data_IF_576515726898
#
_entry.id   IF_576515726898
#
_cell.length_a   1.000
_cell.length_b   1.000
_cell.length_c   1.000
_cell.angle_alpha   90.00
_cell.angle_beta   90.00
_cell.angle_gamma   90.00
#
_symmetry.space_group_name_H-M   'P 1'
#
loop_
_entity.id
_entity.type
_entity.pdbx_description
1 polymer ?
#
# COMPACT_ATOMS: atom_id res chain seq x y z
N UNK A 1 14.02 -34.68 6.20
CA UNK A 1 14.88 -33.51 5.22
C UNK A 1 14.45 -32.43 4.79
N UNK A 2 14.69 -31.26 5.14
CA UNK A 2 14.33 -29.78 4.23
C UNK A 2 14.90 -30.53 2.89
N UNK A 3 13.52 -30.27 1.79
CA UNK A 3 13.63 -30.03 0.66
C UNK A 3 14.41 -28.63 0.16
N UNK A 4 15.64 -28.57 -0.74
CA UNK A 4 16.29 -27.68 -0.53
C UNK A 4 15.69 -26.71 -2.19
N UNK A 5 15.05 -25.69 -1.30
CA UNK A 5 14.22 -24.55 -2.44
C UNK A 5 15.11 -24.43 -3.62
N UNK A 6 14.56 -24.95 -4.79
CA UNK A 6 14.89 -24.61 -5.76
C UNK A 6 15.90 -23.30 -6.26
N UNK A 7 17.46 -23.10 -6.64
CA UNK A 7 17.88 -22.15 -6.73
C UNK A 7 17.43 -20.40 -7.68
N UNK A 8 16.06 -20.94 -8.49
CA UNK A 8 15.39 -19.97 -9.29
C UNK A 8 14.74 -18.59 -8.26
N UNK A 9 13.77 -19.69 -7.08
CA UNK A 9 13.28 -18.70 -6.80
C UNK A 9 13.92 -17.70 -5.61
N UNK A 10 15.33 -18.04 -5.26
CA UNK A 10 15.87 -17.20 -4.49
C UNK A 10 16.33 -15.69 -5.20
N UNK A 11 16.37 -15.44 -6.41
CA UNK A 11 16.20 -14.26 -7.08
C UNK A 11 15.08 -13.25 -6.50
N UNK A 12 13.94 -13.69 -6.91
CA UNK A 12 12.35 -12.96 -6.96
C UNK A 12 12.27 -12.74 -5.48
N UNK A 13 12.98 -13.61 -4.36
CA UNK A 13 12.80 -13.27 -2.96
C UNK A 13 13.88 -12.07 -2.37
N UNK A 14 14.48 -12.07 -3.18
CA UNK A 14 15.71 -10.81 -3.14
C UNK A 14 15.60 -9.61 -3.73
N UNK A 15 14.10 -9.52 -4.05
CA UNK A 15 13.92 -7.88 -4.89
C UNK A 15 13.68 -7.27 -3.63
N UNK A 16 14.61 -6.78 -2.94
CA UNK A 16 15.10 -5.61 -1.59
C UNK A 16 13.99 -4.89 -1.62
N UNK A 17 13.27 -4.32 -1.13
CA UNK A 17 12.18 -2.96 -1.06
C UNK A 17 13.19 -2.03 -1.94
N UNK A 18 13.98 -1.65 -1.94
CA UNK A 18 14.59 -0.62 -2.71
C UNK A 18 14.48 -0.86 -4.63
N UNK A 19 14.70 -2.44 -5.01
CA UNK A 19 14.85 -2.83 -6.15
C UNK A 19 13.35 -2.62 -6.73
N UNK A 20 12.59 -2.90 -5.79
CA UNK A 20 11.10 -2.53 -6.24
C UNK A 20 10.71 -1.02 -6.63
N UNK A 21 11.37 -0.03 -5.14
CA UNK A 21 10.88 1.02 -6.08
C UNK A 21 11.93 1.79 -6.87
N UNK A 22 13.36 1.31 -6.74
CA UNK A 22 13.86 1.75 -7.88
C UNK A 22 13.38 1.29 -9.37
N UNK A 23 12.80 0.05 -9.88
CA UNK A 23 11.70 -0.50 -10.83
C UNK A 23 10.78 0.53 -11.10
N UNK A 24 10.07 1.02 -9.82
CA UNK A 24 8.99 1.61 -10.15
C UNK A 24 9.47 3.21 -10.31
N UNK A 25 10.57 3.88 -9.82
CA UNK A 25 11.05 4.96 -10.43
C UNK A 25 11.03 5.07 -12.16
N UNK A 26 12.27 3.56 -12.17
CA UNK A 26 12.58 3.57 -13.96
C UNK A 26 11.08 3.38 -14.59
N UNK A 27 10.19 2.92 -14.30
CA UNK A 27 8.74 2.81 -14.97
C UNK A 27 8.07 4.20 -15.17
N UNK A 28 7.80 5.15 -13.61
CA UNK A 28 7.65 6.29 -13.12
C UNK A 28 8.06 6.98 -14.38
N UNK A 29 9.35 7.39 -14.64
CA UNK A 29 10.38 7.90 -15.48
C UNK A 29 9.82 8.12 -16.95
N UNK A 30 9.91 6.76 -17.42
CA UNK A 30 9.13 6.58 -18.55
C UNK A 30 7.55 6.79 -18.86
N UNK A 31 6.85 6.52 -17.81
CA UNK A 31 5.63 7.12 -17.65
C UNK A 31 5.55 8.69 -18.12
N UNK A 32 6.42 9.31 -17.25
CA UNK A 32 6.25 10.52 -17.40
C UNK A 32 7.28 11.33 -18.83
N UNK A 33 7.95 10.76 -19.08
CA UNK A 33 8.66 10.98 -20.56
C UNK A 33 7.63 10.64 -21.81
N UNK A 34 7.11 9.52 -21.64
CA UNK A 34 6.15 9.34 -22.51
C UNK A 34 4.87 10.59 -23.03
N UNK A 35 4.44 10.48 -21.60
CA UNK A 35 3.28 11.56 -21.94
C UNK A 35 3.58 13.14 -21.13
N UNK A 36 4.50 13.69 -21.45
CA UNK A 36 5.12 15.26 -20.73
C UNK A 36 4.68 16.33 -21.76
N UNK A 37 4.44 16.12 -23.34
CA UNK A 37 4.16 16.49 -24.13
C UNK A 37 2.18 16.83 -24.52
N UNK A 38 1.88 15.59 -24.42
CA UNK A 38 0.13 15.57 -24.49
C UNK A 38 -0.85 15.46 -23.04
N UNK A 39 -0.50 15.78 -21.78
CA UNK A 39 -0.85 16.12 -20.94
C UNK A 39 -0.89 17.12 -20.41
N UNK A 40 -1.65 17.88 -19.78
CA UNK A 40 -1.57 18.99 -18.54
C UNK A 40 -0.87 18.36 -17.41
N UNK A 41 0.18 19.74 -16.78
CA UNK A 41 1.00 19.23 -15.56
C UNK A 41 0.44 18.19 -14.77
N UNK A 42 -1.33 18.53 -14.15
CA UNK A 42 -1.93 17.61 -13.26
C UNK A 42 -2.11 16.32 -13.72
N UNK A 43 -2.35 16.17 -14.47
CA UNK A 43 -2.97 14.84 -15.28
C UNK A 43 -1.15 14.01 -15.68
N UNK A 44 -0.47 14.75 -15.97
CA UNK A 44 0.97 13.81 -16.10
C UNK A 44 1.27 13.86 -14.60
N UNK A 45 1.24 14.51 -13.49
CA UNK A 45 1.42 14.16 -11.93
C UNK A 45 0.98 12.87 -11.84
N UNK A 46 -0.23 12.35 -12.12
CA UNK A 46 -1.24 11.56 -11.48
C UNK A 46 -0.94 10.19 -12.65
N UNK A 47 -0.99 10.23 -13.94
CA UNK A 47 -0.31 9.45 -14.41
C UNK A 47 0.96 8.51 -14.15
N UNK A 48 1.85 9.57 -14.15
CA UNK A 48 3.31 9.23 -13.29
C UNK A 48 3.22 8.43 -12.33
N UNK A 49 2.13 9.30 -11.14
CA UNK A 49 2.14 8.50 -9.86
C UNK A 49 1.42 7.08 -10.13
N UNK A 50 0.43 6.93 -11.00
CA UNK A 50 -0.56 5.56 -11.11
C UNK A 50 0.98 4.46 -11.65
N UNK A 51 1.51 5.07 -12.84
CA UNK A 51 2.46 3.63 -12.88
C UNK A 51 3.68 3.82 -11.82
N UNK A 52 3.87 4.33 -10.93
CA UNK A 52 4.32 4.14 -9.99
C UNK A 52 4.04 3.32 -9.14
N UNK A 53 2.55 3.57 -8.59
CA UNK A 53 1.99 2.88 -7.49
C UNK A 53 1.32 1.32 -7.86
N UNK A 54 0.87 1.39 -9.04
CA UNK A 54 0.61 0.38 -9.93
C UNK A 54 1.95 -1.06 -9.90
N UNK A 55 3.20 -0.07 -10.26
CA UNK A 55 4.33 -1.09 -10.61
C UNK A 55 4.86 -1.62 -9.03
N UNK A 56 4.77 -0.84 -8.35
CA UNK A 56 4.67 -1.31 -6.46
C UNK A 56 3.46 -2.62 -5.95
N UNK A 57 2.77 -1.69 -6.38
CA UNK A 57 1.29 -2.93 -5.92
C UNK A 57 1.69 -4.86 -6.65
N UNK A 58 2.10 -4.39 -8.09
CA UNK A 58 2.26 -5.78 -8.64
C UNK A 58 3.39 -6.50 -8.31
N UNK A 59 4.45 -6.15 -7.75
CA UNK A 59 5.62 -5.88 -7.63
C UNK A 59 5.73 -7.01 -5.87
N UNK A 60 5.24 -6.31 -4.81
CA UNK A 60 4.11 -6.46 -3.88
C UNK A 60 3.34 -7.77 -3.67
N UNK A 61 2.89 -7.93 -4.70
CA UNK A 61 1.27 -8.90 -4.64
C UNK A 61 2.07 -10.05 -5.26
N UNK A 62 2.85 -10.01 -6.03
CA UNK A 62 3.92 -11.36 -6.73
C UNK A 62 4.85 -11.78 -5.72
N UNK A 63 4.92 -11.05 -4.37
CA UNK A 63 5.43 -11.80 -3.72
C UNK A 63 4.62 -12.52 -2.22
N UNK A 64 3.53 -11.53 -2.16
CA UNK A 64 2.38 -11.70 -1.33
C UNK A 64 1.90 -13.51 -1.69
N UNK A 65 1.84 -13.67 -2.60
CA UNK A 65 1.05 -15.05 -3.45
C UNK A 65 2.58 -16.38 -3.22
N UNK A 66 3.63 -15.44 -3.89
CA UNK A 66 4.73 -16.84 -3.99
C UNK A 66 5.58 -17.08 -2.97
N UNK A 67 5.07 -16.46 -1.83
CA UNK A 67 5.79 -16.52 -0.74
C UNK A 67 4.78 -17.52 0.35
N UNK A 68 5.85 -18.93 0.77
CA UNK A 68 5.43 -20.12 1.71
C UNK A 68 5.66 -19.05 3.06
N UNK A 69 4.56 -19.34 3.89
CA UNK A 69 4.88 -18.89 5.62
C UNK A 69 5.78 -19.05 5.91
N UNK A 70 6.80 -19.95 6.15
CA UNK A 70 8.07 -20.43 6.23
C UNK A 70 9.42 -19.46 5.70
N UNK A 71 8.53 -18.84 4.95
CA UNK A 71 9.93 -17.82 4.17
C UNK A 71 9.37 -16.41 4.24
N UNK A 72 8.19 -16.49 5.11
CA UNK A 72 7.39 -14.71 5.32
C UNK A 72 7.85 -14.80 6.58
N UNK A 73 8.80 -15.71 7.33
CA UNK A 73 9.38 -15.49 8.73
C UNK A 73 10.40 -14.94 8.51
N UNK A 74 11.41 -15.63 7.04
CA UNK A 74 12.83 -15.14 6.63
C UNK A 74 12.66 -14.21 6.37
N UNK A 75 11.87 -13.80 5.29
CA UNK A 75 11.70 -12.44 4.59
C UNK A 75 11.81 -10.99 5.48
N UNK A 76 10.62 -11.57 6.30
CA UNK A 76 10.82 -10.60 7.64
C UNK A 76 11.75 -10.37 8.09
N UNK A 77 12.41 -10.98 9.12
CA UNK A 77 13.60 -11.14 9.55
C UNK A 77 14.97 -10.23 9.01
N UNK A 78 14.93 -10.48 7.55
CA UNK A 78 15.91 -9.95 6.61
C UNK A 78 15.60 -8.37 5.88
N UNK A 79 14.79 -7.82 7.10
CA UNK A 79 14.38 -6.24 6.79
C UNK A 79 15.44 -5.37 7.84
N UNK A 80 15.91 -4.21 6.62
CA UNK A 80 16.53 -3.50 7.61
C UNK A 80 16.03 -2.32 8.16
N UNK A 81 16.87 -1.41 9.02
CA UNK A 81 16.53 0.18 9.01
C UNK A 81 16.14 0.57 7.85
N UNK A 82 16.59 0.53 6.66
CA UNK A 82 15.38 1.08 4.94
C UNK A 82 14.81 1.03 4.26
N UNK A 83 13.86 0.45 5.47
CA UNK A 83 12.60 -0.24 4.67
C UNK A 83 11.23 0.70 5.75
N UNK A 84 11.79 0.84 6.76
CA UNK A 84 11.22 1.91 7.49
C UNK A 84 11.28 3.04 6.74
N UNK A 85 12.08 3.56 6.72
CA UNK A 85 12.21 4.64 5.64
C UNK A 85 11.52 5.01 4.38
N UNK A 86 11.27 3.90 3.71
CA UNK A 86 10.49 3.39 2.39
C UNK A 86 9.01 3.41 2.71
N UNK A 87 8.83 2.88 4.12
CA UNK A 87 7.33 3.19 4.30
C UNK A 87 7.14 4.66 4.87
N UNK A 88 7.77 5.16 5.67
CA UNK A 88 7.47 6.46 5.79
C UNK A 88 7.42 7.33 4.12
N UNK A 89 7.82 6.63 3.47
CA UNK A 89 7.89 7.77 2.34
C UNK A 89 6.69 7.30 1.38
N UNK A 90 6.72 5.74 1.29
CA UNK A 90 5.73 5.54 0.06
C UNK A 90 4.48 6.39 0.91
N UNK A 91 4.29 5.87 2.65
CA UNK A 91 3.07 6.75 3.05
C UNK A 91 2.86 8.51 2.58
N UNK A 92 4.04 8.71 3.21
CA UNK A 92 3.49 10.42 2.57
C UNK A 92 3.83 10.48 0.86
N UNK A 93 3.91 9.83 0.11
CA UNK A 93 3.52 10.15 -1.31
C UNK A 93 1.64 10.07 -1.44
N UNK A 94 1.74 8.87 -0.95
CA UNK A 94 0.10 8.74 -0.31
C UNK A 94 -0.89 9.92 -0.31
N UNK A 95 -0.20 10.28 1.10
CA UNK A 95 -1.03 11.81 1.70
C UNK A 95 -0.78 12.81 0.32
N UNK A 96 0.57 13.11 0.13
CA UNK A 96 0.25 14.32 -1.19
C UNK A 96 -0.56 13.72 -2.23
N UNK A 97 -0.27 12.86 -2.84
CA UNK A 97 -1.16 12.18 -3.87
C UNK A 97 -2.80 12.66 -3.97
N UNK A 98 -3.47 12.05 -2.46
CA UNK A 98 -4.49 12.82 -2.08
C UNK A 98 -4.92 14.08 -2.41
N UNK A 99 -3.83 15.26 -1.87
CA UNK A 99 -3.90 16.59 -1.79
C UNK A 99 -3.77 17.24 -3.46
N UNK A 100 -2.85 16.66 -4.07
CA UNK A 100 -2.89 16.50 -5.72
C UNK A 100 -4.02 16.64 -6.12
N UNK A 101 -4.98 15.04 -5.78
CA UNK A 101 -5.93 15.13 -5.75
C UNK A 101 -7.24 15.59 -5.86
N UNK A 102 -7.37 16.58 -4.48
CA UNK A 102 -8.37 17.34 -4.05
C UNK A 102 -7.92 18.62 -5.14
N UNK A 103 -6.47 18.75 -5.49
CA UNK A 103 -6.50 20.29 -6.05
C UNK A 103 -6.45 19.82 -7.90
N UNK A 104 -6.52 18.83 -8.09
CA UNK A 104 -6.98 18.71 -9.39
C UNK A 104 -8.47 18.96 -9.84
N UNK A 105 -9.47 18.36 -8.82
CA UNK A 105 -10.77 18.74 -8.55
C UNK A 105 -11.38 20.02 -8.50
N UNK A 106 -10.63 20.67 -7.72
CA UNK A 106 -10.81 22.22 -7.68
C UNK A 106 -10.59 22.99 -8.50
N UNK A 107 -9.56 22.53 -9.39
CA UNK A 107 -8.86 22.97 -11.39
C UNK A 107 -10.01 22.59 -12.05
N UNK A 108 -10.91 21.47 -12.04
CA UNK A 108 -12.04 21.68 -12.82
C UNK A 108 -13.21 22.09 -12.77
N UNK A 109 -13.36 22.56 -12.10
CA UNK A 109 -14.80 23.69 -11.69
C UNK A 109 -14.26 24.61 -13.04
N UNK A 110 -15.14 24.78 -14.07
CA UNK A 110 -15.37 25.84 -14.68
C UNK A 110 -14.38 25.55 -16.00
N UNK A 111 -14.33 24.05 -16.07
CA UNK A 111 -13.20 23.82 -17.43
C UNK A 111 -14.49 23.25 -18.92
N UNK A 112 -14.74 23.53 -19.77
CA UNK A 112 -15.70 22.93 -21.17
C UNK A 112 -15.65 21.13 -20.34
N UNK A 113 -17.04 20.48 -20.75
CA UNK A 113 -17.56 19.47 -20.27
C UNK A 113 -17.06 18.41 -21.63
N UNK A 114 -16.07 19.07 -22.24
CA UNK A 114 -14.97 18.09 -23.25
C UNK A 114 -13.82 17.75 -22.21
N UNK A 115 -13.06 17.10 -21.45
CA UNK A 115 -12.36 16.77 -20.73
C UNK A 115 -12.51 16.62 -19.57
N UNK A 116 -13.35 17.12 -18.89
CA UNK A 116 -13.72 16.99 -17.78
C UNK A 116 -14.09 15.72 -16.90
N UNK A 117 -14.42 14.91 -17.51
CA UNK A 117 -14.87 13.40 -17.41
C UNK A 117 -13.57 12.97 -17.09
N UNK A 118 -12.30 13.08 -18.32
CA UNK A 118 -11.36 12.18 -18.42
C UNK A 118 -10.10 12.42 -16.80
N UNK A 119 -9.73 14.00 -16.48
CA UNK A 119 -9.72 14.26 -14.85
C UNK A 119 -10.15 13.61 -14.19
N UNK A 120 -11.78 13.64 -13.66
CA UNK A 120 -12.41 13.07 -12.70
C UNK A 120 -12.21 11.47 -12.83
N UNK A 121 -12.72 10.93 -13.67
CA UNK A 121 -11.67 9.38 -14.08
C UNK A 121 -10.05 9.01 -13.67
N UNK A 122 -9.55 9.97 -14.06
CA UNK A 122 -8.31 9.74 -13.67
C UNK A 122 -7.86 9.94 -12.32
N UNK A 123 -8.58 10.94 -11.63
CA UNK A 123 -8.22 11.33 -10.00
C UNK A 123 -9.11 10.42 -8.96
N UNK A 124 -10.29 9.51 -9.49
CA UNK A 124 -10.65 8.53 -8.96
C UNK A 124 -9.64 7.17 -9.04
N UNK A 125 -9.30 7.18 -9.84
CA UNK A 125 -8.08 6.12 -10.32
C UNK A 125 -7.03 6.05 -9.45
N UNK A 126 -6.76 7.10 -9.56
CA UNK A 126 -5.59 7.54 -8.71
C UNK A 126 -5.93 6.93 -7.25
N UNK A 127 -6.66 7.33 -6.51
CA UNK A 127 -7.08 7.53 -5.32
C UNK A 127 -7.84 6.29 -4.83
N UNK A 128 -7.94 5.49 -5.82
CA UNK A 128 -8.25 3.72 -5.39
C UNK A 128 -6.94 3.01 -5.65
N UNK A 129 -6.14 3.33 -6.46
CA UNK A 129 -4.58 2.76 -6.61
C UNK A 129 -3.72 3.17 -5.06
N UNK A 130 -3.83 4.35 -5.19
CA UNK A 130 -3.04 5.08 -3.47
C UNK A 130 -3.71 4.58 -2.14
N UNK A 131 -5.06 4.13 -2.02
CA UNK A 131 -5.37 3.00 -1.25
C UNK A 131 -5.16 1.96 -1.69
N UNK A 132 -5.04 1.58 -2.69
CA UNK A 132 -4.91 -0.63 -2.30
C UNK A 132 -3.35 -0.35 -2.04
N UNK A 133 -2.36 0.74 -2.56
CA UNK A 133 -0.64 0.86 -2.19
C UNK A 133 -0.59 1.20 -0.90
N UNK A 134 -1.56 1.87 -0.35
CA UNK A 134 -1.24 1.97 1.52
C UNK A 134 -1.85 0.98 1.94
N UNK A 135 -2.91 0.18 1.84
CA UNK A 135 -2.91 -1.10 2.47
C UNK A 135 -1.95 -2.36 2.08
N UNK A 136 -1.95 -2.20 1.27
CA UNK A 136 -0.78 -3.54 0.53
C UNK A 136 0.93 -3.13 1.49
N UNK A 137 1.07 -1.71 1.40
CA UNK A 137 2.61 -1.77 2.32
C UNK A 137 2.20 -1.70 3.67
N UNK A 138 1.11 -1.53 4.60
CA UNK A 138 0.64 -1.83 5.44
C UNK A 138 0.83 -3.39 5.98
N UNK A 139 0.37 -3.92 5.21
CA UNK A 139 0.40 -5.71 5.26
C UNK A 139 1.52 -6.16 5.22
N UNK A 140 2.89 -5.77 4.48
CA UNK A 140 3.96 -6.02 4.54
C UNK A 140 5.00 -5.06 5.93
N UNK A 141 4.20 -4.08 6.29
CA UNK A 141 4.90 -3.65 7.77
C UNK A 141 4.35 -4.41 9.01
N UNK A 142 3.32 -4.63 8.80
CA UNK A 142 2.95 -5.78 10.00
C UNK A 142 3.37 -7.61 10.00
N UNK A 143 3.64 -7.61 8.90
CA UNK A 143 4.12 -9.05 8.88
C UNK A 143 6.00 -8.74 9.23
N UNK A 144 6.61 -7.53 9.25
CA UNK A 144 7.58 -7.21 9.71
C UNK A 144 7.30 -7.37 11.19
N UNK A 145 6.57 -6.36 11.58
CA UNK A 145 6.56 -6.45 13.23
C UNK A 145 6.49 -7.60 13.64
N UNK A 146 5.16 -8.58 12.67
CA UNK A 146 5.48 -9.96 13.51
C UNK A 146 6.42 -10.98 13.71
N UNK A 147 7.05 -10.70 13.09
CA UNK A 147 8.18 -12.08 12.66
C UNK A 147 9.73 -11.12 13.31
N UNK A 148 9.29 -9.89 14.05
CA UNK A 148 11.04 -9.04 14.70
C UNK A 148 11.29 -9.47 15.47
N UNK A 149 11.84 -10.64 15.96
CA UNK A 149 12.41 -11.21 16.97
C UNK A 149 13.30 -10.46 18.06
N UNK A 150 13.54 -9.13 17.86
CA UNK A 150 14.46 -8.41 18.43
C UNK A 150 13.21 -7.15 19.61
N UNK A 151 12.22 -7.67 19.03
CA UNK A 151 10.88 -6.50 20.18
C UNK A 151 10.86 -7.75 21.24
N UNK A 152 11.34 -8.47 21.72
CA UNK A 152 11.38 -8.76 23.38
C UNK A 152 11.27 -7.87 24.41
N UNK A 153 11.08 -7.07 24.13
CA UNK A 153 10.61 -6.14 25.53
C UNK A 153 10.07 -5.99 26.29
N UNK A 154 9.02 -7.07 26.43
CA UNK A 154 8.06 -7.05 27.49
C UNK A 154 7.99 -8.44 28.11
N UNK A 155 9.07 -9.47 27.97
CA UNK A 155 9.19 -10.57 29.25
C UNK A 155 8.21 -12.15 28.70
N UNK A 156 7.28 -11.42 28.18
CA UNK A 156 6.47 -12.86 27.30
C UNK A 156 7.45 -13.54 26.22
N UNK A 157 7.69 -14.81 26.93
CA UNK A 157 8.68 -15.63 25.94
C UNK A 157 8.05 -16.10 25.11
N UNK A 158 6.76 -16.35 24.95
CA UNK A 158 5.95 -17.18 24.05
C UNK A 158 4.61 -16.43 23.13
N UNK A 159 5.44 -15.99 21.89
CA UNK A 159 4.02 -16.30 20.62
C UNK A 159 4.68 -15.01 19.53
N UNK A 160 5.72 -14.80 19.42
CA UNK A 160 5.80 -14.40 17.64
C UNK A 160 4.78 -13.59 17.21
N UNK A 161 4.40 -12.69 17.28
CA UNK A 161 4.77 -11.23 17.35
C UNK A 161 3.27 -10.14 17.70
N UNK A 162 3.06 -9.77 18.53
CA UNK A 162 1.76 -8.63 18.86
C UNK A 162 0.42 -8.60 18.06
N UNK A 163 0.43 -9.50 16.86
CA UNK A 163 -0.82 -9.98 16.64
C UNK A 163 -1.28 -11.61 16.92
N UNK A 164 -2.84 -11.75 17.47
CA UNK A 164 -3.40 -12.51 17.54
C UNK A 164 -3.95 -13.06 16.52
N UNK A 165 -3.84 -14.39 15.46
CA UNK A 165 -4.38 -14.64 14.23
C UNK A 165 -5.50 -15.88 14.50
N UNK A 166 -6.61 -16.25 14.90
CA UNK A 166 -7.73 -17.15 15.26
C UNK A 166 -6.84 -18.52 14.20
N UNK A 167 -6.53 -19.20 14.93
CA UNK A 167 -6.34 -20.66 14.45
C UNK A 167 -5.02 -20.87 13.98
N UNK A 168 -3.98 -20.24 14.06
CA UNK A 168 -2.34 -19.92 13.44
C UNK A 168 -1.69 -19.27 14.30
N UNK A 169 -0.43 -19.94 14.54
CA UNK A 169 0.41 -19.54 15.54
C UNK A 169 1.29 -19.28 13.95
N UNK A 170 1.47 -19.37 12.89
CA UNK A 170 2.51 -19.15 11.28
C UNK A 170 1.44 -18.15 10.61
N UNK A 171 0.98 -17.48 10.79
CA UNK A 171 0.47 -16.37 9.88
C UNK A 171 1.40 -16.18 8.23
N UNK A 172 1.12 -16.67 7.25
CA UNK A 172 1.15 -16.45 6.17
C UNK A 172 0.89 -14.20 5.51
N UNK A 173 0.96 -14.13 4.26
CA UNK A 173 1.36 -12.67 3.86
C UNK A 173 -0.24 -12.63 3.85
N UNK A 174 -1.25 -13.66 3.71
CA UNK A 174 -2.75 -13.23 3.63
C UNK A 174 -3.54 -13.03 4.69
N UNK A 175 -3.18 -13.23 5.98
CA UNK A 175 -3.36 -13.10 7.06
C UNK A 175 -3.02 -11.53 7.41
N UNK A 176 -1.74 -11.15 7.22
CA UNK A 176 -1.69 -9.64 7.18
C UNK A 176 -2.38 -9.01 5.87
N UNK A 177 -2.25 -9.13 4.63
CA UNK A 177 -3.41 -8.71 4.20
C UNK A 177 -4.93 -8.29 4.69
N UNK A 178 -5.60 -9.42 4.85
CA UNK A 178 -6.72 -9.34 5.81
C UNK A 178 -6.91 -8.53 6.91
N UNK A 179 -5.70 -8.96 7.67
CA UNK A 179 -6.00 -7.58 8.74
C UNK A 179 -5.95 -5.85 8.54
N UNK A 180 -4.84 -5.93 7.43
CA UNK A 180 -4.43 -4.71 6.90
C UNK A 180 -5.91 -3.97 5.82
N UNK A 181 -6.32 -4.66 5.27
CA UNK A 181 -7.61 -4.06 4.26
C UNK A 181 -8.85 -4.21 4.90
N UNK A 182 -9.02 -4.52 6.23
CA UNK A 182 -10.24 -4.83 7.41
C UNK A 182 -10.05 -3.60 7.73
N UNK A 183 -8.74 -3.12 8.44
CA UNK A 183 -8.97 -2.01 8.90
C UNK A 183 -9.06 -0.62 7.75
N UNK A 184 -8.79 -0.73 6.59
CA UNK A 184 -9.08 -0.41 5.33
C UNK A 184 -10.56 0.17 5.25
N UNK A 185 -11.46 -1.03 5.21
CA UNK A 185 -12.43 -0.69 4.70
C UNK A 185 -13.01 0.24 5.77
N UNK A 186 -12.20 0.11 7.20
CA UNK A 186 -13.19 0.79 8.73
C UNK A 186 -14.88 0.97 9.06
N UNK A 187 -15.43 -0.67 8.41
CA UNK A 187 -16.42 -0.32 8.92
C UNK A 187 -16.42 -2.02 9.45
N UNK A 188 -15.41 -2.98 9.11
CA UNK A 188 -15.43 -4.20 8.89
C UNK A 188 -14.26 -4.57 10.58
N UNK A 189 -15.33 -5.27 11.35
CA UNK A 189 -14.51 -6.24 12.55
C UNK A 189 -13.26 -7.24 12.19
N UNK A 190 -12.20 -6.94 12.75
CA UNK A 190 -11.09 -8.26 12.92
C UNK A 190 -11.74 -8.86 13.65
N UNK A 191 -11.09 -10.29 13.01
CA UNK A 191 -10.68 -11.63 14.53
C UNK A 191 -9.67 -11.65 14.99
N UNK A 192 -8.76 -10.50 14.37
CA UNK A 192 -7.17 -10.31 14.73
C UNK A 192 -7.05 -9.54 15.54
N UNK A 193 -6.37 -9.84 17.03
CA UNK A 193 -6.27 -9.49 17.88
C UNK A 193 -5.01 -8.74 18.43
N UNK A 194 -4.64 -7.26 18.75
CA UNK A 194 -3.70 -6.65 18.97
C UNK A 194 -3.42 -6.76 20.23
N UNK A 195 -2.08 -7.52 20.49
CA UNK A 195 -1.23 -7.82 22.00
C UNK A 195 -0.15 -6.44 22.04
N UNK A 196 0.72 -6.25 21.08
CA UNK A 196 1.70 -5.28 20.73
C UNK A 196 1.19 -3.85 20.85
N UNK A 197 1.70 -3.18 22.23
CA UNK A 197 1.47 -1.68 22.20
C UNK A 197 1.63 -0.89 21.20
N UNK A 198 2.99 -1.24 20.80
CA UNK A 198 3.77 -0.73 18.97
C UNK A 198 2.67 -0.92 18.41
N UNK A 199 2.05 -2.11 17.82
CA UNK A 199 1.31 -2.78 16.27
C UNK A 199 0.00 -1.52 16.86
N UNK A 200 -0.66 -1.36 18.07
CA UNK A 200 -1.57 -0.64 17.82
C UNK A 200 -1.72 0.66 17.89
N UNK A 201 -0.48 1.66 18.11
CA UNK A 201 -0.27 2.91 17.91
C UNK A 201 0.04 2.98 16.39
N UNK A 202 0.67 1.91 15.31
CA UNK A 202 0.91 1.91 13.90
C UNK A 202 -0.80 1.45 13.41
N UNK A 203 -1.76 0.89 14.21
CA UNK A 203 -3.06 0.47 13.77
C UNK A 203 -4.49 1.99 14.08
N UNK A 204 -3.80 2.49 14.69
CA UNK A 204 -4.20 4.02 14.73
C UNK A 204 -3.95 4.83 13.59
N UNK A 205 -3.07 4.87 13.35
CA UNK A 205 -2.28 6.15 12.03
C UNK A 205 -2.72 5.19 10.45
N UNK A 206 -2.73 3.55 10.56
CA UNK A 206 -3.32 2.99 9.79
C UNK A 206 -5.05 3.62 9.67
N UNK A 207 -5.67 3.36 10.55
CA UNK A 207 -6.98 3.74 10.63
C UNK A 207 -7.81 5.15 10.18
N UNK A 208 -6.91 6.03 11.04
CA UNK A 208 -6.93 7.07 10.51
C UNK A 208 -6.47 7.97 8.70
N UNK A 209 -5.97 7.17 8.09
CA UNK A 209 -5.73 7.60 7.12
C UNK A 209 -6.28 6.51 6.15
N UNK A 210 -6.69 5.47 6.79
CA UNK A 210 -7.91 4.67 5.82
C UNK A 210 -8.96 5.75 6.21
N UNK A 211 -9.72 6.15 6.82
CA UNK A 211 -11.04 6.98 6.83
C UNK A 211 -10.58 7.97 6.16
N UNK A 212 -9.09 8.72 6.09
CA UNK A 212 -9.12 9.97 5.45
C UNK A 212 -9.51 9.51 3.59
N UNK A 213 -8.86 8.46 3.42
CA UNK A 213 -8.97 7.66 1.84
C UNK A 213 -10.63 7.58 1.57
N UNK A 214 -11.33 7.06 2.21
CA UNK A 214 -12.79 6.30 2.35
C UNK A 214 -13.20 7.98 2.07
N UNK A 215 -13.24 8.81 2.93
CA UNK A 215 -13.78 10.01 2.87
C UNK A 215 -13.97 10.77 1.34
N UNK A 216 -12.26 10.69 1.02
CA UNK A 216 -12.15 11.11 -0.36
C UNK A 216 -12.67 10.24 -1.14
N UNK A 217 -12.67 9.24 -1.74
CA UNK A 217 -13.57 8.50 -2.17
C UNK A 217 -15.00 8.70 -2.47
N UNK A 218 -15.54 8.53 -1.41
CA UNK A 218 -17.00 8.67 -1.46
C UNK A 218 -17.40 10.46 -1.97
N UNK A 219 -16.59 11.33 -1.61
CA UNK A 219 -16.73 12.68 -2.26
C UNK A 219 -16.72 12.75 -3.21
N UNK A 220 -15.57 12.05 -3.84
CA UNK A 220 -15.31 11.75 -5.27
C UNK A 220 -16.63 11.09 -5.73
N UNK A 221 -16.83 10.27 -5.49
CA UNK A 221 -18.05 9.80 -6.15
C UNK A 221 -19.38 10.21 -5.88
N UNK A 222 -19.66 11.57 -5.33
CA UNK A 222 -20.74 11.91 -5.35
C UNK A 222 -20.62 12.85 -6.50
N UNK A 223 -19.26 13.70 -6.60
CA UNK A 223 -18.91 14.72 -7.73
C UNK A 223 -19.45 14.10 -8.93
N UNK A 224 -19.13 12.69 -9.20
CA UNK A 224 -19.23 12.29 -10.35
C UNK A 224 -20.75 11.57 -11.07
N UNK A 225 -21.09 11.88 -9.85
CA UNK A 225 -22.88 11.37 -9.95
C UNK A 225 -23.68 12.35 -10.12
N UNK A 226 -23.21 13.71 -9.15
CA UNK A 226 -23.58 15.20 -9.64
C UNK A 226 -23.47 15.65 -10.76
N UNK A 227 -22.66 15.19 -11.79
CA UNK A 227 -21.89 15.58 -12.63
C UNK A 227 -22.64 14.57 -13.74
N UNK A 228 -22.66 13.97 -13.29
CA UNK A 228 -23.13 13.23 -14.78
C UNK A 228 -25.00 13.14 -14.69
N UNK A 229 -25.83 13.25 -13.58
CA UNK A 229 -26.97 13.46 -13.35
C UNK A 229 -27.64 15.08 -13.62
N UNK A 230 -26.71 15.88 -13.35
CA UNK A 230 -27.08 17.45 -13.95
C UNK A 230 -26.87 17.83 -14.97
#
# INVERSE_FOLDING_TARGET
MANPLKPDRRLFFRLDAHYRLLISLAVSAIVFLFNRNSLSTPALVLVTWIGCALTIILLDWIIIFSSHPKEVRKIAKLQDSSRSFLFIFIITACVVSLGAIIFLLKSTKGLPEAGKNEHILLAIGAVIISWWLLHTIFTLRYAHLYYDVNTDMDGIKNNVGGLQFPGSDEPDYLDFVYFSFVVGMTFQVSDVEIASRRIRRLCLMHAILSFAFNTAIVALSINVISGMVA
#
